data_IF_248011661089
#
_entry.id   IF_248011661089
#
_cell.length_a   1.000
_cell.length_b   1.000
_cell.length_c   1.000
_cell.angle_alpha   90.00
_cell.angle_beta   90.00
_cell.angle_gamma   90.00
#
_symmetry.space_group_name_H-M   'P 1'
#
loop_
_entity.id
_entity.type
_entity.pdbx_description
1 polymer ?
#
# COMPACT_ATOMS: atom_id res chain seq x y z
N UNK A 1 24.74 35.40 -19.08
CA UNK A 1 23.60 34.57 -19.57
C UNK A 1 23.98 33.32 -19.27
N UNK A 2 25.14 32.64 -19.82
CA UNK A 2 25.26 31.40 -19.50
C UNK A 2 25.57 30.51 -17.86
N UNK A 3 25.61 31.18 -17.20
CA UNK A 3 25.69 30.79 -15.42
C UNK A 3 24.06 30.33 -15.28
N UNK A 4 23.23 31.34 -15.86
CA UNK A 4 21.93 31.42 -15.14
C UNK A 4 21.33 30.45 -16.09
N UNK A 5 21.47 29.91 -17.41
CA UNK A 5 20.93 28.95 -18.17
C UNK A 5 21.28 27.57 -17.60
N UNK A 6 22.25 27.59 -16.93
CA UNK A 6 22.85 26.53 -15.87
C UNK A 6 21.99 26.14 -15.13
N UNK A 7 22.22 27.13 -14.62
CA UNK A 7 20.97 27.59 -13.12
C UNK A 7 19.62 26.85 -13.29
N UNK A 8 19.42 26.98 -14.11
CA UNK A 8 17.72 26.96 -15.01
C UNK A 8 17.77 25.43 -14.82
N UNK A 9 18.65 25.06 -15.89
CA UNK A 9 18.94 23.32 -16.31
C UNK A 9 18.81 22.77 -15.19
N UNK A 10 19.83 23.07 -14.37
CA UNK A 10 19.92 22.13 -12.41
C UNK A 10 18.83 22.05 -12.04
N UNK A 11 17.81 23.47 -11.93
CA UNK A 11 16.94 22.95 -10.94
C UNK A 11 15.60 22.33 -11.97
N UNK A 12 15.37 22.20 -13.24
CA UNK A 12 14.44 21.67 -13.87
C UNK A 12 14.88 20.24 -14.26
N UNK A 13 16.08 20.11 -13.58
CA UNK A 13 16.55 18.38 -13.41
C UNK A 13 16.46 18.13 -12.73
N UNK A 14 16.66 18.64 -11.35
CA UNK A 14 16.03 18.33 -9.93
C UNK A 14 14.70 18.32 -10.17
N UNK A 15 13.63 18.87 -10.23
CA UNK A 15 11.96 18.96 -10.43
C UNK A 15 11.54 18.10 -11.61
N UNK A 16 12.61 17.19 -12.12
CA UNK A 16 12.16 16.10 -13.27
C UNK A 16 12.05 14.78 -12.33
N UNK A 17 13.38 14.95 -11.80
CA UNK A 17 13.82 13.56 -10.60
C UNK A 17 12.73 13.63 -9.82
N UNK A 18 12.48 14.53 -8.49
CA UNK A 18 11.35 14.68 -7.90
C UNK A 18 10.37 14.19 -7.55
N UNK A 19 9.70 14.48 -9.38
CA UNK A 19 8.36 14.21 -10.16
C UNK A 19 8.18 13.10 -10.52
N UNK A 20 9.44 12.15 -11.23
CA UNK A 20 9.82 10.84 -11.43
C UNK A 20 9.39 9.88 -10.13
N UNK A 21 10.37 10.48 -9.19
CA UNK A 21 10.54 9.62 -7.94
C UNK A 21 9.10 9.46 -7.14
N UNK A 22 8.20 10.42 -7.02
CA UNK A 22 7.06 10.98 -6.43
C UNK A 22 6.15 9.85 -7.24
N UNK A 23 6.28 8.93 -8.48
CA UNK A 23 5.61 8.18 -8.68
C UNK A 23 5.71 6.92 -8.65
N UNK A 24 6.91 6.47 -8.20
CA UNK A 24 7.28 5.17 -7.29
C UNK A 24 7.01 5.42 -5.96
N UNK A 25 5.92 4.16 -6.08
CA UNK A 25 4.89 3.99 -5.07
C UNK A 25 6.04 2.83 -4.07
N UNK A 26 6.20 3.21 -2.93
CA UNK A 26 7.51 2.70 -1.55
C UNK A 26 6.78 1.65 -1.29
N UNK A 27 7.16 0.11 -2.08
CA UNK A 27 6.58 -1.21 -2.03
C UNK A 27 7.83 -1.74 -1.32
N UNK A 28 8.43 -2.08 -0.23
CA UNK A 28 9.36 -3.66 0.23
C UNK A 28 8.33 -4.62 0.22
N UNK A 29 8.82 -5.74 -0.13
CA UNK A 29 8.34 -6.86 -0.50
C UNK A 29 9.30 -8.05 0.03
N UNK A 30 9.33 -9.03 1.43
CA UNK A 30 9.98 -10.21 1.81
C UNK A 30 10.13 -11.00 0.48
N UNK A 31 11.25 -11.98 0.46
CA UNK A 31 11.57 -13.03 -0.35
C UNK A 31 10.53 -13.84 -0.85
N UNK A 32 10.03 -14.32 0.68
CA UNK A 32 8.97 -15.76 1.10
C UNK A 32 7.44 -14.48 0.75
N UNK A 33 7.49 -13.53 0.22
CA UNK A 33 5.83 -12.75 -0.08
C UNK A 33 5.36 -12.28 1.67
N UNK A 34 5.77 -12.61 2.87
CA UNK A 34 4.93 -12.77 3.82
C UNK A 34 4.80 -11.21 4.74
N UNK A 35 6.13 -10.47 4.33
CA UNK A 35 6.40 -9.34 5.39
C UNK A 35 6.23 -8.39 3.93
N UNK A 36 5.74 -7.27 4.22
CA UNK A 36 5.46 -5.92 3.16
C UNK A 36 4.98 -4.83 3.31
N UNK A 37 5.62 -3.74 3.08
CA UNK A 37 5.07 -2.77 2.86
C UNK A 37 3.55 -2.12 2.41
N UNK A 38 2.45 -2.01 3.21
CA UNK A 38 1.15 -1.94 1.93
C UNK A 38 0.86 -0.40 2.41
N UNK A 39 -0.31 -0.10 1.37
CA UNK A 39 -1.09 1.91 2.26
C UNK A 39 -2.38 0.59 2.52
N UNK A 40 -3.13 1.26 3.71
CA UNK A 40 -4.33 0.97 4.27
C UNK A 40 -5.18 2.27 4.04
N UNK A 41 -6.72 2.16 3.88
CA UNK A 41 -7.44 2.88 4.20
C UNK A 41 -8.94 2.51 4.84
N UNK A 42 -9.49 3.27 5.76
CA UNK A 42 -10.45 2.60 6.42
C UNK A 42 -11.76 2.16 5.42
N UNK A 43 -12.40 1.47 6.09
CA UNK A 43 -13.77 0.86 5.05
C UNK A 43 -14.79 1.61 5.66
N UNK A 44 -15.51 2.80 5.83
CA UNK A 44 -17.03 3.65 6.61
C UNK A 44 -17.58 2.02 6.34
N UNK A 45 -19.26 2.87 7.38
CA UNK A 45 -20.04 1.88 7.43
C UNK A 45 -20.99 1.74 6.10
N UNK A 46 -20.86 2.02 4.80
CA UNK A 46 -21.32 1.95 3.84
C UNK A 46 -20.53 1.49 2.43
N UNK A 47 -19.66 0.71 2.94
CA UNK A 47 -18.44 0.22 2.20
C UNK A 47 -18.08 0.97 1.20
N UNK A 48 -18.00 2.61 2.19
CA UNK A 48 -17.41 3.90 0.86
C UNK A 48 -16.09 3.54 1.33
N UNK A 49 -14.88 4.35 0.94
CA UNK A 49 -13.65 4.37 1.48
C UNK A 49 -13.21 5.55 2.26
N UNK A 50 -13.01 5.71 3.76
CA UNK A 50 -12.86 6.99 4.66
C UNK A 50 -11.41 6.87 5.29
N UNK A 51 -11.65 8.29 5.01
CA UNK A 51 -9.77 8.70 4.94
C UNK A 51 -8.65 8.72 3.72
N UNK A 52 -7.50 10.00 4.23
CA UNK A 52 -6.37 9.34 3.09
C UNK A 52 -5.86 7.72 3.56
N UNK A 53 -5.72 7.20 2.24
CA UNK A 53 -4.52 5.76 2.23
C UNK A 53 -3.27 6.34 3.03
N UNK A 54 -2.70 5.32 4.41
CA UNK A 54 -1.89 5.57 5.17
C UNK A 54 -0.99 4.08 4.85
N UNK A 55 0.68 4.35 4.75
CA UNK A 55 1.56 3.21 4.88
C UNK A 55 1.77 2.78 5.67
N UNK A 56 1.47 1.36 5.78
CA UNK A 56 1.62 0.08 6.43
C UNK A 56 2.39 -0.61 6.65
N UNK A 57 2.76 -1.34 7.61
CA UNK A 57 3.79 -3.11 7.20
C UNK A 57 2.54 -4.23 7.54
N UNK A 58 2.75 -5.38 6.90
CA UNK A 58 2.13 -6.25 6.51
C UNK A 58 3.21 -7.45 6.80
N UNK A 59 2.11 -8.26 7.78
CA UNK A 59 3.02 -9.26 8.17
C UNK A 59 2.01 -10.23 8.24
N UNK A 60 2.07 -11.47 7.73
CA UNK A 60 1.69 -12.89 7.40
C UNK A 60 1.66 -13.98 8.40
N UNK A 61 0.94 -14.49 9.50
CA UNK A 61 0.93 -15.14 10.76
C UNK A 61 -0.27 -16.40 10.42
N UNK A 62 0.04 -17.18 9.72
CA UNK A 62 -0.60 -18.20 9.36
C UNK A 62 -1.61 -18.01 8.36
N UNK A 63 -3.21 -17.73 8.51
CA UNK A 63 -4.44 -17.35 7.66
C UNK A 63 -4.61 -15.67 8.40
N UNK A 64 -3.83 -15.08 9.25
CA UNK A 64 -4.06 -13.87 9.56
C UNK A 64 -3.19 -13.06 9.24
N UNK A 65 -3.48 -12.06 9.14
CA UNK A 65 -2.56 -10.74 8.27
C UNK A 65 -2.49 -9.92 9.83
N UNK A 66 -1.35 -9.46 9.94
CA UNK A 66 -1.01 -8.29 11.10
C UNK A 66 -0.55 -7.13 10.19
N UNK A 67 -1.17 -6.21 10.58
CA UNK A 67 -0.88 -4.70 9.88
C UNK A 67 -0.67 -3.90 11.64
N UNK A 68 0.83 -3.34 11.02
CA UNK A 68 1.54 -2.15 11.61
C UNK A 68 1.87 -1.00 11.07
N UNK A 69 1.35 0.43 12.23
CA UNK A 69 2.25 1.62 11.53
C UNK A 69 3.42 1.56 12.11
N UNK A 70 4.38 2.81 11.53
CA UNK A 70 5.50 3.39 11.83
C UNK A 70 4.90 4.35 12.41
N UNK A 71 3.80 5.34 11.76
CA UNK A 71 3.33 6.56 12.67
C UNK A 71 2.24 6.62 13.82
N UNK A 72 2.66 7.31 14.61
CA UNK A 72 1.92 7.82 15.50
C UNK A 72 -0.23 7.57 14.89
N UNK A 73 -0.12 8.75 14.06
CA UNK A 73 -1.75 8.73 13.30
C UNK A 73 -1.98 7.21 12.79
N UNK A 74 -1.38 6.80 12.28
CA UNK A 74 -2.07 5.25 11.73
C UNK A 74 -1.59 4.06 12.42
N UNK A 75 -1.65 4.54 13.98
CA UNK A 75 -0.97 3.19 15.19
C UNK A 75 -2.56 2.65 15.49
N UNK A 76 -3.86 3.52 15.46
CA UNK A 76 -5.22 3.02 15.01
C UNK A 76 -5.56 1.82 14.54
N UNK A 77 -5.17 2.07 13.32
CA UNK A 77 -5.61 0.81 12.24
C UNK A 77 -4.84 0.02 12.22
N UNK A 78 -4.21 -0.43 13.10
CA UNK A 78 -2.72 -1.69 12.88
C UNK A 78 -3.92 -2.33 14.43
N UNK A 79 -3.60 -3.82 13.60
CA UNK A 79 -4.31 -4.81 14.64
C UNK A 79 -3.88 -6.19 13.55
N UNK A 80 -4.90 -7.25 14.06
CA UNK A 80 -4.83 -8.65 13.09
C UNK A 80 -6.00 -8.44 12.63
N UNK A 81 -5.78 -8.55 10.91
CA UNK A 81 -7.08 -8.88 10.26
C UNK A 81 -6.95 -10.13 9.62
N UNK A 82 -8.78 -10.55 8.50
CA UNK A 82 -8.49 -11.82 7.54
C UNK A 82 -8.53 -10.68 6.24
N UNK A 83 -8.26 -11.37 5.28
CA UNK A 83 -8.18 -10.65 4.07
C UNK A 83 -9.80 -11.86 3.33
N UNK A 84 -10.74 -10.83 3.67
CA UNK A 84 -11.98 -11.03 3.12
C UNK A 84 -12.31 -11.37 1.73
N UNK A 85 -11.21 -10.53 0.67
CA UNK A 85 -11.37 -10.76 -0.61
C UNK A 85 -10.74 -9.90 -1.28
N UNK A 86 -10.53 -9.55 -2.28
CA UNK A 86 -10.42 -9.02 -3.63
C UNK A 86 -10.87 -7.99 -4.41
N UNK A 87 -10.50 -6.61 -4.36
CA UNK A 87 -11.99 -6.17 -5.47
C UNK A 87 -11.76 -6.16 -6.71
N UNK A 88 -12.80 -6.52 -7.26
CA UNK A 88 -12.79 -6.86 -8.83
C UNK A 88 -12.56 -5.83 -10.00
N UNK A 89 -12.62 -4.04 -9.40
CA UNK A 89 -12.45 -3.22 -10.37
C UNK A 89 -11.20 -2.54 -9.61
N UNK A 90 -9.77 -2.45 -9.74
CA UNK A 90 -8.74 -1.71 -9.34
C UNK A 90 -8.13 -0.86 -10.58
N UNK A 91 -7.28 0.38 -10.07
CA UNK A 91 -6.83 0.94 -10.61
C UNK A 91 -5.81 0.33 -11.54
N UNK A 92 -5.09 0.64 -12.66
CA UNK A 92 -4.13 0.10 -13.46
C UNK A 92 -2.82 -0.35 -12.09
N UNK A 93 -2.29 -1.06 -12.60
CA UNK A 93 -1.00 -1.39 -11.83
C UNK A 93 -1.10 -1.68 -10.06
N UNK A 94 -2.25 -1.64 -9.73
CA UNK A 94 -2.20 -1.72 -8.16
C UNK A 94 -3.76 -2.64 -7.73
N UNK A 95 -3.19 -3.69 -6.73
CA UNK A 95 -4.21 -4.86 -6.14
C UNK A 95 -4.98 -4.28 -5.04
N UNK A 96 -5.98 -3.93 -4.88
CA UNK A 96 -6.87 -3.77 -3.42
C UNK A 96 -7.47 -5.16 -2.91
N UNK A 97 -7.32 -4.84 -1.72
CA UNK A 97 -7.98 -6.25 -0.55
C UNK A 97 -8.35 -5.79 0.13
N UNK A 98 -9.44 -6.35 0.55
CA UNK A 98 -10.56 -6.19 1.44
C UNK A 98 -9.96 -6.63 2.78
N UNK A 99 -10.19 -6.01 4.04
CA UNK A 99 -9.09 -6.69 5.26
C UNK A 99 -10.63 -6.69 6.37
N UNK A 100 -10.78 -7.74 7.03
CA UNK A 100 -11.76 -7.65 8.33
C UNK A 100 -11.22 -8.14 9.36
N UNK A 101 -11.41 -7.45 10.07
CA UNK A 101 -10.88 -7.34 11.78
C UNK A 101 -11.19 -6.35 12.65
N UNK A 102 -11.28 -6.01 13.54
CA UNK A 102 -11.93 -4.60 14.48
C UNK A 102 -12.52 -3.38 13.62
N UNK A 103 -11.76 -3.51 12.48
CA UNK A 103 -12.41 -2.63 11.61
C UNK A 103 -12.05 -3.07 10.31
N UNK A 104 -13.06 -2.97 9.36
CA UNK A 104 -12.76 -2.91 7.62
C UNK A 104 -11.67 -2.13 7.30
N UNK A 105 -11.05 -2.59 6.57
CA UNK A 105 -9.73 -1.72 5.39
C UNK A 105 -9.63 -2.08 4.59
N UNK A 106 -9.53 -1.49 3.10
CA UNK A 106 -8.90 -1.62 1.98
C UNK A 106 -7.44 -1.30 2.26
N UNK A 107 -6.42 -2.74 1.57
CA UNK A 107 -5.09 -2.83 1.60
C UNK A 107 -5.08 -2.83 -0.16
N UNK A 108 -4.08 -1.75 -0.24
CA UNK A 108 -3.64 -1.63 -1.83
C UNK A 108 -1.70 -1.92 -1.59
N UNK A 109 -1.89 -2.36 -3.19
CA UNK A 109 -0.06 -3.30 -3.37
C UNK A 109 0.33 -2.92 -4.65
N UNK A 110 1.22 -3.02 -5.11
CA UNK A 110 1.77 -3.06 -6.68
C UNK A 110 0.90 -4.25 -6.89
N UNK A 111 0.04 -4.65 -8.19
CA UNK A 111 -0.37 -5.47 -8.96
C UNK A 111 0.63 -6.43 -9.16
N UNK A 112 1.43 -6.16 -9.63
CA UNK A 112 2.91 -7.05 -9.66
C UNK A 112 3.62 -7.80 -8.20
N UNK A 113 3.85 -7.42 -7.21
CA UNK A 113 4.07 -7.47 -6.00
C UNK A 113 4.02 -9.04 -5.91
N UNK A 114 5.20 -9.80 -5.28
CA UNK A 114 4.98 -10.81 -4.39
C UNK A 114 3.89 -11.36 -3.77
N UNK A 115 3.81 -10.33 -2.76
CA UNK A 115 2.24 -10.09 -1.79
C UNK A 115 1.12 -10.64 -2.46
N UNK A 116 0.93 -9.91 -3.72
CA UNK A 116 -0.48 -10.38 -4.66
C UNK A 116 -0.68 -11.69 -4.70
N UNK A 117 0.31 -12.74 -4.70
CA UNK A 117 -0.15 -13.94 -4.90
C UNK A 117 -0.27 -14.75 -3.36
N UNK A 118 0.51 -14.39 -2.39
CA UNK A 118 0.36 -14.92 -0.98
C UNK A 118 -1.04 -14.17 -0.33
N UNK A 119 -1.31 -13.08 -0.69
CA UNK A 119 -3.10 -12.25 -0.42
C UNK A 119 -3.91 -13.23 -1.20
N UNK A 120 -3.88 -13.56 -2.49
CA UNK A 120 -4.74 -14.17 -2.88
C UNK A 120 -5.13 -15.75 -2.61
N UNK A 121 -3.31 -16.36 -1.52
CA UNK A 121 -3.85 -17.67 -1.49
C UNK A 121 -4.59 -17.44 -0.30
N UNK A 122 -4.98 -16.32 0.71
CA UNK A 122 -5.01 -16.47 1.92
C UNK A 122 -6.78 -15.71 1.66
N UNK A 123 -7.41 -15.58 0.32
CA UNK A 123 -8.29 -15.37 0.14
C UNK A 123 -9.08 -16.77 -0.41
N UNK A 124 -8.31 -17.37 -1.07
CA UNK A 124 -8.78 -18.71 -1.32
C UNK A 124 -8.62 -20.50 -0.27
N UNK A 125 -7.96 -19.85 1.02
CA UNK A 125 -8.26 -21.12 1.87
C UNK A 125 -9.06 -20.99 3.06
N UNK A 126 -10.50 -19.80 2.39
CA UNK A 126 -11.59 -19.82 2.96
C UNK A 126 -12.81 -21.09 2.86
#
# INVERSE_FOLDING_TARGET
MTDTLIGILGIAGCIAMLWGASRIEPHWVSKDGRRFVCRVQTLGSHDLPDGPWREMRAFVDGSNLVISSRSRRAKRLGGTYRVAGRAPETPANRAIFVLQGDSRLLLRIPAKSRATSTLDSLVNER
#
